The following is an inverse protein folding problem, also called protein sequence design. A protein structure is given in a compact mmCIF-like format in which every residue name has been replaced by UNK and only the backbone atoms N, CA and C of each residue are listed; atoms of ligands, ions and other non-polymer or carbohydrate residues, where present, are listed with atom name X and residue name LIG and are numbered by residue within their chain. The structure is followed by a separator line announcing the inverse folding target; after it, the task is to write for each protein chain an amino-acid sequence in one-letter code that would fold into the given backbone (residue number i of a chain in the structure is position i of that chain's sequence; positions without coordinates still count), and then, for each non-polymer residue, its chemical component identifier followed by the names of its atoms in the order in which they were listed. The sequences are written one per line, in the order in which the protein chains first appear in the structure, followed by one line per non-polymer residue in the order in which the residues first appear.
data_IF_580221299208
#
_entry.id   IF_580221299208
#
_cell.length_a   1.000
_cell.length_b   1.000
_cell.length_c   1.000
_cell.angle_alpha   90.00
_cell.angle_beta   90.00
_cell.angle_gamma   90.00
#
_symmetry.space_group_name_H-M   'P 1'
#
loop_
_entity.id
_entity.type
_entity.pdbx_description
1 polymer ?
#
# COMPACT_ATOMS: atom_id res chain seq x y z
N UNK A 1 -8.16 -1.68 -13.05
CA UNK A 1 -7.39 -1.71 -11.34
C UNK A 1 -7.36 -3.48 -11.43
N UNK A 2 -6.61 -3.12 -10.50
CA UNK A 2 -5.81 -4.82 -10.20
C UNK A 2 -6.48 -5.10 -8.63
N UNK A 3 -6.57 -6.18 -8.30
CA UNK A 3 -7.20 -6.88 -6.87
C UNK A 3 -6.35 -6.29 -5.83
N UNK A 4 -4.54 -6.50 -6.06
CA UNK A 4 -3.94 -6.48 -5.66
C UNK A 4 -3.20 -4.90 -6.17
N UNK A 5 -2.64 -4.07 -4.84
CA UNK A 5 -1.86 -2.88 -5.62
C UNK A 5 -2.40 -1.92 -4.40
N UNK A 6 -1.09 -1.04 -4.45
CA UNK A 6 -1.15 0.19 -3.65
C UNK A 6 -2.61 0.75 -3.77
N UNK A 7 -3.35 1.76 -2.37
CA UNK A 7 -4.16 2.08 -2.23
C UNK A 7 -4.52 3.07 -3.22
N UNK A 8 -4.98 3.81 -3.63
CA UNK A 8 -4.94 5.35 -4.41
C UNK A 8 -5.40 6.67 -3.34
N UNK A 9 -4.99 7.62 -3.33
CA UNK A 9 -4.95 8.30 -2.61
C UNK A 9 -5.14 9.79 -3.06
N UNK A 10 -5.60 10.32 -2.12
CA UNK A 10 -6.46 11.56 -2.94
C UNK A 10 -5.78 12.84 -3.86
N UNK A 11 -5.48 12.89 -4.80
CA UNK A 11 -4.69 13.64 -5.48
C UNK A 11 -4.09 14.68 -4.94
N UNK A 12 -5.58 15.82 -3.91
CA UNK A 12 -4.78 17.01 -3.02
C UNK A 12 -3.56 16.51 -2.16
N UNK A 13 -3.47 15.31 -1.79
CA UNK A 13 -2.40 15.30 -0.84
C UNK A 13 -1.25 14.51 -1.33
N UNK A 14 -1.50 13.87 -2.68
CA UNK A 14 -0.25 13.42 -3.80
C UNK A 14 0.69 14.35 -4.58
N UNK A 15 -0.17 15.64 -4.88
CA UNK A 15 0.67 16.77 -4.98
C UNK A 15 1.44 17.29 -3.75
N UNK A 16 1.17 16.88 -2.93
CA UNK A 16 1.83 17.98 -1.94
C UNK A 16 3.34 16.63 -0.97
N UNK A 17 2.94 15.60 -1.20
CA UNK A 17 3.57 14.03 -0.60
C UNK A 17 4.29 13.90 -2.13
N UNK A 18 4.27 13.89 -3.43
CA UNK A 18 5.50 14.29 -4.39
C UNK A 18 6.38 15.27 -4.41
N UNK A 19 6.43 16.18 -4.15
CA UNK A 19 7.05 17.45 -3.82
C UNK A 19 7.87 17.46 -2.65
N UNK A 20 7.31 16.79 -1.50
CA UNK A 20 8.39 16.29 -0.22
C UNK A 20 8.68 15.25 -0.06
N UNK A 21 8.53 14.10 -0.83
CA UNK A 21 8.88 12.63 -1.13
C UNK A 21 9.68 12.40 -1.34
N UNK A 22 10.66 12.31 -1.74
CA UNK A 22 11.38 11.51 -3.31
C UNK A 22 10.84 10.05 -3.50
N UNK A 23 10.71 9.79 -4.89
CA UNK A 23 9.88 8.75 -5.43
C UNK A 23 8.92 8.30 -5.20
N UNK A 24 8.04 9.16 -4.44
CA UNK A 24 6.74 8.90 -4.30
C UNK A 24 5.68 8.58 -5.38
N UNK A 25 5.89 9.12 -6.84
CA UNK A 25 5.32 8.97 -7.85
C UNK A 25 5.33 7.45 -8.25
N UNK A 26 6.70 6.77 -7.95
CA UNK A 26 6.66 5.32 -8.50
C UNK A 26 5.54 4.01 -7.82
N UNK A 27 4.84 4.79 -7.17
CA UNK A 27 3.75 3.96 -6.76
C UNK A 27 2.11 3.93 -7.65
N UNK A 28 2.70 4.80 -8.90
CA UNK A 28 1.81 4.77 -9.73
C UNK A 28 2.19 3.80 -10.98
N UNK A 29 3.24 3.36 -10.81
CA UNK A 29 3.50 2.49 -12.17
C UNK A 29 2.67 1.05 -12.15
N UNK A 30 1.88 0.72 -10.91
CA UNK A 30 1.20 -0.63 -10.77
C UNK A 30 -0.21 -0.13 -10.72
N UNK A 31 -1.36 -0.86 -11.24
CA UNK A 31 -2.76 -0.12 -10.79
C UNK A 31 -3.31 -0.38 -9.27
N UNK A 32 -3.63 0.59 -8.92
CA UNK A 32 -4.34 0.54 -7.88
C UNK A 32 -5.35 -0.82 -7.86
N UNK A 33 -5.00 -0.84 -6.48
CA UNK A 33 -5.68 -2.38 -5.71
C UNK A 33 -7.09 -1.94 -4.99
N UNK A 34 -7.54 -3.45 -4.91
CA UNK A 34 -8.52 -2.91 -3.25
C UNK A 34 -7.52 -3.73 -2.21
N UNK A 35 -6.21 -4.41 -2.04
CA UNK A 35 -6.18 -4.60 -0.96
C UNK A 35 -4.60 -4.27 -1.40
N UNK A 36 -3.41 -4.19 -0.47
CA UNK A 36 -1.95 -3.95 -0.82
C UNK A 36 -1.31 -4.50 0.54
N UNK A 37 -0.02 -4.81 -0.21
CA UNK A 37 1.47 -4.86 0.92
C UNK A 37 1.19 -3.50 2.43
N UNK A 38 1.56 -2.56 1.78
CA UNK A 38 1.00 -1.69 2.88
C UNK A 38 -0.10 -1.69 3.90
N UNK A 39 -1.82 -2.41 3.02
CA UNK A 39 -2.71 -2.01 4.24
C UNK A 39 -2.74 -3.38 4.80
N UNK A 40 -1.32 -4.30 4.79
CA UNK A 40 -1.25 -5.41 5.79
C UNK A 40 -0.31 -5.34 6.68
N UNK A 41 0.44 -4.29 6.55
CA UNK A 41 1.75 -4.06 6.94
C UNK A 41 1.33 -2.99 7.99
N UNK A 42 0.57 -1.86 7.46
CA UNK A 42 0.65 -0.85 7.75
C UNK A 42 -0.94 0.48 8.11
N UNK A 43 -1.86 -0.29 8.87
CA UNK A 43 -2.81 0.19 8.52
C UNK A 43 -3.15 1.77 9.06
N UNK A 44 -2.21 2.44 9.68
CA UNK A 44 -2.76 3.67 10.34
C UNK A 44 -1.37 4.76 9.78
N UNK A 45 -1.57 5.43 9.39
CA UNK A 45 -0.76 6.81 9.17
C UNK A 45 -1.10 7.67 9.41
N UNK A 46 -0.20 8.15 10.53
CA UNK A 46 -0.43 9.82 11.28
C UNK A 46 0.18 10.43 10.90
N UNK A 47 1.25 10.84 10.68
CA UNK A 47 2.58 11.41 10.21
C UNK A 47 2.93 11.18 9.12
N UNK A 48 3.79 11.95 8.74
CA UNK A 48 4.91 12.20 7.48
C UNK A 48 5.85 11.15 7.12
N UNK A 49 6.36 10.69 8.21
CA UNK A 49 7.29 9.73 8.33
C UNK A 49 6.70 8.10 8.47
N UNK A 50 5.21 8.08 8.53
CA UNK A 50 4.34 6.94 8.38
C UNK A 50 4.30 6.68 7.00
N UNK A 51 3.76 7.83 6.22
CA UNK A 51 3.51 8.03 4.58
C UNK A 51 4.63 7.36 3.82
N UNK A 52 5.78 7.63 4.61
CA UNK A 52 7.18 7.06 3.64
C UNK A 52 7.25 6.00 4.39
N UNK A 53 6.62 5.65 5.36
CA UNK A 53 6.93 4.06 5.56
C UNK A 53 6.05 3.60 4.94
N UNK A 54 5.08 3.86 4.99
CA UNK A 54 3.97 3.00 4.06
C UNK A 54 4.28 2.91 2.18
N UNK A 55 5.02 4.18 1.84
CA UNK A 55 5.53 4.02 0.70
C UNK A 55 6.48 3.25 0.49
N UNK A 56 7.45 2.91 1.45
CA UNK A 56 8.52 2.13 0.93
C UNK A 56 7.46 0.77 1.20
N UNK A 57 6.66 0.14 1.95
CA UNK A 57 6.14 -0.92 1.65
C UNK A 57 5.33 -1.02 0.34
N UNK A 58 4.74 -0.10 -0.95
CA UNK A 58 4.10 0.31 -2.16
C UNK A 58 5.48 -0.01 -3.03
N UNK A 59 6.53 0.51 -2.55
CA UNK A 59 7.83 0.17 -3.67
C UNK A 59 8.55 -0.84 -3.31
N UNK A 60 8.02 -1.65 -2.36
CA UNK A 60 8.69 -2.89 -2.34
C UNK A 60 7.61 -3.54 -2.94
N UNK A 61 6.58 -3.44 -2.92
CA UNK A 61 5.83 -4.18 -4.04
C UNK A 61 6.01 -4.24 -5.20
N UNK A 62 6.11 -2.97 -5.77
CA UNK A 62 6.56 -2.64 -7.17
C UNK A 62 7.42 -3.02 -7.57
N UNK A 63 8.27 -3.05 -6.90
CA UNK A 63 9.68 -3.75 -7.32
C UNK A 63 9.86 -5.80 -7.27
N UNK A 64 9.19 -6.01 -6.63
CA UNK A 64 9.13 -7.19 -6.20
C UNK A 64 7.67 -7.87 -6.93
N UNK A 65 7.29 -7.57 -7.93
CA UNK A 65 5.78 -7.67 -8.35
C UNK A 65 5.89 -9.32 -8.86
N UNK A 66 5.09 -9.54 -7.54
CA UNK A 66 5.16 -11.63 -8.03
C UNK A 66 3.75 -12.39 -7.71
N UNK A 67 3.63 -13.07 -8.43
CA UNK A 67 2.44 -14.17 -7.79
C UNK A 67 2.65 -14.16 -6.53
N UNK A 68 3.44 -14.72 -6.27
CA UNK A 68 3.64 -15.28 -4.65
C UNK A 68 3.28 -14.24 -4.10
N UNK A 69 3.78 -12.99 -3.94
CA UNK A 69 3.49 -11.74 -3.24
C UNK A 69 1.72 -11.40 -3.23
N UNK A 70 1.36 -11.73 -4.57
CA UNK A 70 0.10 -11.52 -4.25
C UNK A 70 -0.81 -12.39 -3.40
N UNK A 71 -0.41 -13.65 -3.47
CA UNK A 71 -1.28 -14.74 -2.89
C UNK A 71 -0.93 -14.50 -1.68
N UNK A 72 0.02 -14.04 -1.11
CA UNK A 72 0.35 -13.79 0.44
C UNK A 72 -0.22 -12.67 0.87
N UNK A 73 -0.71 -11.73 0.22
CA UNK A 73 -1.85 -10.40 0.54
C UNK A 73 -2.78 -11.04 0.43
N UNK A 74 -3.66 -11.58 -0.36
CA UNK A 74 -4.65 -12.51 -0.64
C UNK A 74 -5.22 -13.15 0.81
N UNK A 75 -4.00 -14.12 0.93
CA UNK A 75 -4.42 -14.55 2.61
C UNK A 75 -4.28 -13.74 3.77
N UNK A 76 -3.61 -13.50 3.65
CA UNK A 76 -3.06 -12.16 5.18
C UNK A 76 -4.55 -11.43 5.02
N UNK A 77 -5.12 -10.77 4.26
CA UNK A 77 -5.94 -10.07 3.94
C UNK A 77 -7.34 -10.97 4.45
N UNK A 78 -7.57 -12.10 3.79
CA UNK A 78 -8.59 -13.33 4.24
C UNK A 78 -8.24 -13.37 5.89
N UNK A 79 -6.83 -13.57 6.51
CA UNK A 79 -7.14 -13.87 7.76
C UNK A 79 -7.30 -12.61 8.85
N UNK A 80 -7.04 -11.43 8.47
CA UNK A 80 -7.58 -10.29 9.07
C UNK A 80 -9.29 -9.65 9.13
N UNK A 81 -9.58 -10.14 8.03
CA UNK A 81 -11.30 -10.42 7.68
C UNK A 81 -11.69 -11.37 8.37
N UNK A 82 -11.44 -12.43 8.78
CA UNK A 82 -12.11 -13.83 9.57
C UNK A 82 -11.64 -13.62 10.93
N UNK A 83 -10.41 -13.19 11.20
CA UNK A 83 -10.02 -12.64 12.90
C UNK A 83 -10.61 -11.43 13.64
N UNK A 84 -10.90 -10.56 12.79
CA UNK A 84 -11.11 -9.38 13.14
C UNK A 84 -10.17 -8.54 13.48
N UNK A 85 -9.27 -9.01 13.32
CA UNK A 85 -7.37 -8.39 13.95
C UNK A 85 -7.40 -6.79 13.57
N UNK A 86 -7.89 -6.49 12.26
CA UNK A 86 -7.56 -5.17 11.71
C UNK A 86 -8.67 -3.89 12.09
N UNK A 87 -9.46 -4.30 12.78
CA UNK A 87 -10.34 -3.59 14.07
C UNK A 87 -10.20 -2.68 15.18
N UNK A 88 -8.78 -2.31 15.34
CA UNK A 88 -8.53 -1.33 16.67
C UNK A 88 -7.66 -0.62 16.39
#
# INVERSE_FOLDING_TARGET
MSFVGPRPERPEFVEGFEKRIPFYAERHRVKPGITGWAQLCYPYAADEEDTINKLQYDLYYVKNYTLFLDISIILGTVEVVLWGKGAR
#
